data_IF_896336001251
#
_entry.id   IF_896336001251
#
_cell.length_a   1.000
_cell.length_b   1.000
_cell.length_c   1.000
_cell.angle_alpha   90.00
_cell.angle_beta   90.00
_cell.angle_gamma   90.00
#
_symmetry.space_group_name_H-M   'P 1'
#
loop_
_entity.id
_entity.type
_entity.pdbx_description
1 polymer ?
#
# COMPACT_ATOMS: atom_id res chain seq x y z
N UNK A 1 7.34 33.06 6.09
CA UNK A 1 6.28 33.33 5.12
C UNK A 1 7.07 31.63 3.85
N UNK A 2 6.86 30.56 4.19
CA UNK A 2 7.45 29.82 3.60
C UNK A 2 5.98 28.78 2.71
N UNK A 3 5.45 29.52 1.88
CA UNK A 3 4.44 28.25 1.27
C UNK A 3 4.81 27.51 0.47
N UNK A 4 4.80 26.07 1.25
CA UNK A 4 4.63 24.73 0.57
C UNK A 4 3.97 25.00 -0.72
N UNK A 5 4.27 24.96 -2.10
CA UNK A 5 3.93 24.82 -3.71
C UNK A 5 2.97 23.30 -2.97
N UNK A 6 1.95 23.44 -3.15
CA UNK A 6 1.44 21.38 -3.31
C UNK A 6 1.09 21.82 -4.86
N UNK A 7 1.94 21.27 -5.34
CA UNK A 7 1.99 20.72 -6.75
C UNK A 7 0.47 20.11 -6.57
N UNK A 8 -0.70 20.18 -7.35
CA UNK A 8 -2.14 19.68 -7.49
C UNK A 8 -1.63 18.26 -8.07
N UNK A 9 -2.66 16.60 -7.58
CA UNK A 9 -1.74 15.68 -8.07
C UNK A 9 -2.69 15.72 -9.43
N UNK A 10 -1.65 15.43 -10.94
CA UNK A 10 -2.78 15.07 -11.97
C UNK A 10 -3.97 14.61 -11.71
N UNK A 11 -5.10 15.10 -12.63
CA UNK A 11 -6.52 15.28 -12.28
C UNK A 11 -6.58 13.69 -12.26
N UNK A 12 -6.27 12.81 -12.82
CA UNK A 12 -6.34 11.27 -13.00
C UNK A 12 -6.66 10.80 -11.78
N UNK A 13 -5.13 11.10 -10.85
CA UNK A 13 -5.11 10.47 -9.24
C UNK A 13 -5.15 11.27 -8.58
N UNK A 14 -5.93 12.28 -8.65
CA UNK A 14 -7.21 13.07 -7.90
C UNK A 14 -8.51 12.19 -7.71
N UNK A 15 -8.81 11.94 -8.30
CA UNK A 15 -10.39 11.11 -8.94
C UNK A 15 -10.04 9.98 -8.12
N UNK A 16 -8.86 9.31 -8.49
CA UNK A 16 -8.59 7.60 -7.88
C UNK A 16 -8.84 7.61 -6.27
N UNK A 17 -7.98 8.53 -5.78
CA UNK A 17 -8.17 9.23 -4.54
C UNK A 17 -9.19 9.02 -3.95
N UNK A 18 -10.14 10.13 -4.22
CA UNK A 18 -11.56 10.29 -3.57
C UNK A 18 -12.35 9.49 -4.05
N UNK A 19 -12.34 8.12 -5.00
CA UNK A 19 -13.40 7.11 -5.13
C UNK A 19 -13.03 5.91 -4.28
N UNK A 20 -11.92 5.82 -4.68
CA UNK A 20 -11.11 5.38 -3.02
C UNK A 20 -11.78 5.21 -1.75
N UNK A 21 -11.46 6.70 -1.44
CA UNK A 21 -12.09 7.21 0.10
C UNK A 21 -13.17 7.51 -0.38
N UNK A 22 -14.51 7.38 -0.75
CA UNK A 22 -15.85 7.62 -0.47
C UNK A 22 -15.98 6.07 -0.43
N UNK A 23 -15.48 5.13 -1.39
CA UNK A 23 -16.04 3.52 -0.84
C UNK A 23 -15.74 2.96 0.44
N UNK A 24 -14.61 3.62 0.80
CA UNK A 24 -14.07 3.20 2.23
C UNK A 24 -14.60 4.22 2.96
N UNK A 25 -15.20 5.07 3.09
CA UNK A 25 -15.71 5.77 3.90
C UNK A 25 -17.21 5.22 3.99
N UNK A 26 -18.05 4.37 3.04
CA UNK A 26 -19.08 3.95 3.42
C UNK A 26 -19.51 2.43 3.74
N UNK A 27 -18.09 1.84 3.65
CA UNK A 27 -17.56 0.93 4.53
C UNK A 27 -17.86 0.85 6.09
N UNK A 28 -16.86 1.94 6.19
CA UNK A 28 -16.72 2.31 7.42
C UNK A 28 -17.75 2.47 8.42
N UNK A 29 -18.53 3.30 7.43
CA UNK A 29 -19.81 4.12 8.52
C UNK A 29 -20.74 2.88 8.81
N UNK A 30 -20.82 2.05 8.07
CA UNK A 30 -21.56 0.48 8.38
C UNK A 30 -21.44 -0.12 9.75
N UNK A 31 -20.09 0.28 10.33
CA UNK A 31 -19.96 -0.21 11.65
C UNK A 31 -19.70 0.77 12.37
N UNK A 32 -20.07 2.44 12.16
CA UNK A 32 -19.78 3.58 13.41
C UNK A 32 -18.79 4.01 13.06
N UNK A 33 -17.37 3.91 12.24
CA UNK A 33 -16.26 4.56 11.81
C UNK A 33 -16.20 5.34 10.72
N UNK A 34 -15.24 6.41 11.22
CA UNK A 34 -15.32 7.25 9.93
C UNK A 34 -13.33 7.43 9.35
N UNK A 35 -13.95 7.84 7.92
CA UNK A 35 -12.49 7.94 7.76
C UNK A 35 -11.19 9.04 8.14
N UNK A 36 -10.10 8.90 8.52
CA UNK A 36 -9.00 9.87 9.44
C UNK A 36 -8.72 10.83 8.68
N UNK A 37 -8.77 12.02 8.86
CA UNK A 37 -7.77 12.97 8.25
C UNK A 37 -6.69 12.78 7.08
N UNK A 38 -6.34 13.05 6.36
CA UNK A 38 -5.10 13.10 5.73
C UNK A 38 -3.63 12.92 6.21
N UNK A 39 -2.77 11.92 6.25
CA UNK A 39 -2.04 11.97 7.09
C UNK A 39 -0.82 12.14 5.92
N UNK A 40 0.37 12.93 6.34
CA UNK A 40 1.68 13.20 5.30
C UNK A 40 2.31 11.65 4.95
N UNK A 41 2.52 11.68 3.32
CA UNK A 41 3.06 10.47 3.28
C UNK A 41 4.81 10.88 3.46
N UNK A 42 5.07 11.73 3.45
CA UNK A 42 6.75 12.03 3.81
C UNK A 42 7.03 13.30 4.73
N UNK A 43 7.69 13.37 4.98
CA UNK A 43 8.55 14.52 5.69
C UNK A 43 9.69 14.86 4.81
N UNK A 44 10.27 15.92 4.39
CA UNK A 44 11.32 16.60 3.68
C UNK A 44 12.26 16.44 4.60
N UNK A 45 13.36 15.95 5.19
CA UNK A 45 14.58 15.78 5.85
C UNK A 45 15.62 16.39 5.04
N UNK A 46 16.61 16.69 5.90
CA UNK A 46 18.01 17.87 5.11
C UNK A 46 18.75 16.80 4.27
N UNK A 47 18.37 15.67 4.09
CA UNK A 47 19.38 14.45 3.14
C UNK A 47 18.53 13.62 2.31
N UNK A 48 17.27 13.16 3.12
CA UNK A 48 16.44 12.50 2.15
C UNK A 48 14.52 12.62 2.56
N UNK A 49 13.79 12.01 1.60
CA UNK A 49 12.49 12.04 1.65
C UNK A 49 12.30 11.04 2.71
N UNK A 50 11.73 11.37 4.25
CA UNK A 50 11.32 10.12 5.05
C UNK A 50 9.91 9.65 5.31
N UNK A 51 9.61 8.86 4.62
CA UNK A 51 8.37 7.80 4.36
C UNK A 51 7.36 7.80 5.55
N UNK A 52 5.79 7.87 5.70
CA UNK A 52 5.75 8.21 7.25
C UNK A 52 4.28 7.18 6.81
N UNK A 53 3.84 5.75 7.99
CA UNK A 53 3.17 4.88 7.77
C UNK A 53 2.12 6.00 8.69
N UNK A 54 0.73 5.58 7.59
CA UNK A 54 -0.55 6.48 8.21
C UNK A 54 -1.02 5.69 9.37
N UNK A 55 -0.79 6.07 10.46
CA UNK A 55 -0.94 5.66 11.60
C UNK A 55 -2.25 5.80 12.21
N UNK A 56 -3.13 6.90 11.68
CA UNK A 56 -4.64 7.01 11.82
C UNK A 56 -5.59 6.02 10.94
N UNK A 57 -5.22 5.79 9.72
CA UNK A 57 -6.08 4.64 9.35
C UNK A 57 -5.50 3.19 9.22
N UNK A 58 -4.33 3.10 9.94
CA UNK A 58 -4.17 1.49 10.19
C UNK A 58 -4.82 1.14 11.92
N UNK A 59 -5.15 2.55 12.29
CA UNK A 59 -5.98 1.96 13.81
C UNK A 59 -7.39 1.52 13.30
N UNK A 60 -7.76 2.63 12.27
CA UNK A 60 -9.26 3.15 12.65
C UNK A 60 -9.30 1.71 11.23
N UNK A 61 -8.61 1.46 10.56
CA UNK A 61 -8.80 -0.57 9.82
C UNK A 61 -8.35 -1.84 10.28
N UNK A 62 -7.76 -1.30 11.78
CA UNK A 62 -7.59 -2.48 12.50
C UNK A 62 -8.89 -2.55 13.60
N UNK A 63 -9.50 -1.70 13.89
CA UNK A 63 -10.94 -1.42 14.76
C UNK A 63 -12.07 -2.29 13.73
N UNK A 64 -12.23 -1.86 12.05
CA UNK A 64 -12.87 -1.96 10.98
C UNK A 64 -12.80 -3.55 10.85
N UNK A 65 -11.48 -4.33 11.06
CA UNK A 65 -11.27 -5.65 10.65
C UNK A 65 -11.66 -6.44 12.09
N UNK A 66 -11.52 -6.15 13.36
CA UNK A 66 -12.11 -6.22 14.92
C UNK A 66 -13.61 -7.11 14.79
N UNK A 67 -14.48 -5.91 14.50
CA UNK A 67 -15.73 -5.71 14.30
C UNK A 67 -16.42 -6.36 12.93
N UNK A 68 -15.79 -6.03 12.02
CA UNK A 68 -16.74 -7.01 10.91
C UNK A 68 -15.97 -8.35 10.65
N UNK A 69 -15.06 -8.69 10.63
CA UNK A 69 -13.92 -10.24 11.15
C UNK A 69 -13.85 -10.12 9.35
N UNK A 70 -14.05 -9.54 8.46
CA UNK A 70 -13.38 -9.07 7.07
C UNK A 70 -12.32 -9.94 6.86
N UNK A 71 -12.77 -10.58 5.46
CA UNK A 71 -11.06 -11.32 5.30
C UNK A 71 -10.20 -10.20 4.93
N UNK A 72 -8.43 -11.03 4.51
CA UNK A 72 -7.57 -9.99 3.86
C UNK A 72 -7.65 -9.67 3.00
N UNK A 73 -8.30 -10.96 2.17
CA UNK A 73 -8.43 -10.23 0.60
C UNK A 73 -9.57 -9.24 0.14
N UNK A 74 -10.82 -9.32 0.86
CA UNK A 74 -11.57 -8.28 1.01
C UNK A 74 -11.30 -6.95 1.64
N UNK A 75 -10.45 -7.11 2.26
CA UNK A 75 -9.50 -5.75 3.04
C UNK A 75 -9.32 -5.00 2.52
N UNK A 76 -8.25 -5.77 1.32
CA UNK A 76 -7.11 -5.53 0.56
C UNK A 76 -7.97 -4.78 -0.86
N UNK A 77 -9.03 -5.40 -1.46
CA UNK A 77 -9.81 -5.22 -2.37
C UNK A 77 -10.26 -3.31 -2.11
N UNK A 78 -11.09 -3.61 -0.79
CA UNK A 78 -11.65 -2.34 -0.07
C UNK A 78 -10.89 -0.86 0.11
N UNK A 79 -9.80 -1.34 0.36
CA UNK A 79 -8.54 -0.28 0.54
C UNK A 79 -8.16 0.57 -0.74
N UNK A 80 -8.06 -0.86 -1.50
CA UNK A 80 -7.43 -0.16 -2.93
C UNK A 80 -8.43 0.22 -3.70
N UNK A 81 -9.73 0.05 -3.69
CA UNK A 81 -11.04 0.85 -4.59
C UNK A 81 -10.90 -0.22 -5.60
N UNK A 82 -10.67 -1.78 -5.21
CA UNK A 82 -10.84 -2.54 -6.45
C UNK A 82 -12.29 -3.06 -5.54
N UNK A 83 -13.17 -3.32 -6.93
CA UNK A 83 -14.52 -4.40 -6.78
C UNK A 83 -13.85 -6.17 -7.33
N UNK A 84 -15.07 -6.65 -7.30
CA UNK A 84 -14.76 -8.20 -8.34
C UNK A 84 -14.87 -7.75 -9.81
N UNK A 85 -15.47 -6.78 -9.66
CA UNK A 85 -15.34 -6.18 -11.86
C UNK A 85 -14.39 -5.54 -12.03
N UNK A 86 -13.47 -4.98 -11.33
CA UNK A 86 -12.64 -4.41 -11.82
C UNK A 86 -11.29 -4.96 -10.54
N UNK A 87 -10.88 -6.17 -10.64
CA UNK A 87 -9.61 -6.65 -9.75
C UNK A 87 -8.91 -6.52 -10.52
N UNK A 88 -7.71 -5.62 -10.03
CA UNK A 88 -6.15 -5.13 -10.97
C UNK A 88 -5.72 -5.62 -9.81
N UNK A 89 -5.10 -7.22 -9.65
CA UNK A 89 -3.88 -7.56 -9.21
C UNK A 89 -2.67 -6.89 -9.48
N UNK A 90 -1.78 -6.61 -8.86
CA UNK A 90 -0.88 -5.75 -8.49
C UNK A 90 0.67 -6.31 -9.71
N UNK A 91 0.46 -7.50 -10.38
CA UNK A 91 0.99 -7.68 -11.06
C UNK A 91 0.10 -8.75 -12.23
N UNK A 92 -0.87 -9.28 -12.71
CA UNK A 92 -1.47 -9.44 -14.20
C UNK A 92 -1.44 -8.39 -15.14
N UNK A 93 -0.19 -8.00 -15.86
CA UNK A 93 0.15 -7.45 -16.92
C UNK A 93 -0.14 -8.81 -17.79
N UNK A 94 -1.39 -8.98 -18.58
CA UNK A 94 -1.68 -9.83 -19.83
C UNK A 94 -1.14 -9.75 -20.75
N UNK A 95 -0.16 -10.44 -21.02
CA UNK A 95 0.73 -10.16 -22.67
C UNK A 95 -0.23 -9.60 -23.74
N UNK A 96 -1.60 -10.69 -24.15
CA UNK A 96 -2.43 -10.21 -24.81
C UNK A 96 -3.35 -9.18 -24.77
N UNK A 97 -3.33 -8.24 -23.89
CA UNK A 97 -4.12 -7.32 -23.26
C UNK A 97 -3.37 -6.14 -23.89
N UNK A 98 -1.74 -6.12 -23.28
CA UNK A 98 -1.06 -5.31 -23.79
C UNK A 98 -0.74 -4.94 -25.11
N UNK A 99 -0.88 -6.33 -26.14
CA UNK A 99 -0.19 -6.21 -27.55
C UNK A 99 -1.51 -5.93 -28.24
N UNK A 100 -2.60 -6.05 -27.17
CA UNK A 100 -3.98 -5.21 -28.10
C UNK A 100 -4.10 -4.06 -27.85
N UNK A 101 -4.07 -3.78 -26.84
CA UNK A 101 -3.98 -1.91 -26.30
C UNK A 101 -2.79 -1.09 -26.73
N UNK A 102 -1.58 -1.46 -26.72
CA UNK A 102 -0.52 -1.06 -26.85
C UNK A 102 0.26 -1.27 -28.08
N UNK A 103 -0.64 -1.47 -28.84
CA UNK A 103 -0.47 -1.80 -30.69
C UNK A 103 0.52 -0.91 -30.94
N UNK A 104 0.69 0.66 -30.81
CA UNK A 104 1.13 1.65 -31.10
C UNK A 104 2.54 2.10 -30.39
N UNK A 105 2.50 1.59 -28.91
CA UNK A 105 3.42 2.28 -28.80
C UNK A 105 5.21 1.02 -28.64
N UNK A 106 5.71 1.68 -28.94
CA UNK A 106 7.31 2.24 -29.22
C UNK A 106 8.18 0.37 -28.87
N UNK A 107 7.95 0.28 -27.30
CA UNK A 107 8.61 -0.22 -26.53
C UNK A 107 7.22 -1.46 -26.04
N UNK A 108 6.54 -1.75 -26.50
CA UNK A 108 5.74 -2.70 -26.21
C UNK A 108 6.69 -4.46 -26.37
N UNK A 109 7.54 -4.36 -27.59
CA UNK A 109 8.39 -5.66 -27.12
C UNK A 109 8.90 -5.64 -26.14
N UNK A 110 9.80 -4.79 -25.57
CA UNK A 110 10.13 -4.85 -23.65
C UNK A 110 8.91 -5.26 -22.96
N UNK A 111 8.01 -4.58 -22.94
CA UNK A 111 6.44 -4.55 -21.52
C UNK A 111 6.30 -5.81 -21.95
N UNK A 112 5.92 -6.54 -23.46
CA UNK A 112 5.84 -7.90 -23.22
C UNK A 112 6.45 -8.83 -22.82
N UNK A 113 7.97 -8.56 -22.76
CA UNK A 113 9.16 -9.18 -21.98
C UNK A 113 8.83 -9.43 -20.67
N UNK A 114 8.53 -8.48 -20.09
CA UNK A 114 7.92 -8.45 -18.73
C UNK A 114 6.94 -8.65 -18.43
N UNK A 115 6.00 -8.78 -19.21
CA UNK A 115 4.55 -9.19 -18.97
C UNK A 115 4.17 -11.01 -18.70
N UNK A 116 5.38 -11.57 -19.77
CA UNK A 116 5.31 -13.03 -19.96
C UNK A 116 6.53 -13.59 -19.32
N UNK A 117 7.50 -12.91 -18.11
CA UNK A 117 8.26 -13.75 -16.66
C UNK A 117 7.13 -13.73 -15.83
N UNK A 118 6.36 -14.90 -15.51
CA UNK A 118 5.94 -14.91 -14.76
C UNK A 118 6.54 -15.01 -12.80
N UNK A 119 7.97 -14.82 -12.57
CA UNK A 119 8.25 -14.62 -11.93
C UNK A 119 9.81 -14.19 -11.87
N UNK A 120 9.52 -12.64 -12.24
CA UNK A 120 10.42 -11.39 -11.71
C UNK A 120 10.51 -11.55 -10.45
N UNK A 121 11.27 -12.73 -9.96
CA UNK A 121 11.72 -12.14 -8.36
C UNK A 121 12.88 -11.24 -8.68
N UNK A 122 12.64 -9.77 -8.61
CA UNK A 122 13.83 -9.10 -8.39
C UNK A 122 14.15 -9.21 -7.13
N UNK A 123 15.44 -9.85 -6.96
CA UNK A 123 16.33 -9.86 -6.23
C UNK A 123 16.94 -8.67 -6.06
N UNK A 124 16.18 -8.03 -5.20
CA UNK A 124 16.86 -6.40 -4.81
C UNK A 124 17.87 -7.30 -3.60
N UNK A 125 19.03 -6.76 -4.90
CA UNK A 125 20.48 -7.17 -4.09
C UNK A 125 20.25 -5.55 -3.14
N UNK A 126 19.86 -6.02 -2.21
CA UNK A 126 20.40 -4.75 -1.27
C UNK A 126 21.23 -4.94 -0.86
N UNK A 127 22.09 -4.12 -0.95
CA UNK A 127 23.56 -4.07 -0.07
C UNK A 127 23.23 -4.07 1.72
N UNK A 128 22.25 -5.34 1.98
CA UNK A 128 22.01 -5.19 3.27
C UNK A 128 23.15 -5.88 3.71
N UNK A 129 24.06 -5.80 4.70
CA UNK A 129 25.12 -6.75 5.20
C UNK A 129 24.00 -7.31 6.38
N UNK A 130 24.29 -8.84 6.45
CA UNK A 130 23.72 -9.91 7.58
C UNK A 130 24.45 -9.05 8.98
N UNK A 131 23.49 -8.45 9.53
CA UNK A 131 24.03 -8.39 11.17
C UNK A 131 23.05 -9.14 11.41
N UNK A 132 23.49 -10.17 12.04
CA UNK A 132 23.51 -10.75 13.63
C UNK A 132 22.41 -10.84 14.06
N UNK A 133 22.14 -11.92 14.12
CA UNK A 133 21.62 -12.18 15.44
C UNK A 133 20.79 -12.10 16.46
N UNK A 134 19.14 -12.07 16.38
CA UNK A 134 18.59 -12.01 17.37
C UNK A 134 18.77 -12.18 19.20
N UNK A 135 18.92 -11.81 19.94
CA UNK A 135 19.04 -11.75 21.31
C UNK A 135 18.23 -12.69 21.51
N UNK A 136 17.98 -13.83 22.39
CA UNK A 136 17.02 -14.85 22.86
C UNK A 136 15.86 -14.01 24.33
N UNK A 137 14.96 -14.08 23.77
CA UNK A 137 13.91 -13.61 24.87
C UNK A 137 14.14 -14.46 26.49
N UNK A 138 14.64 -13.93 27.24
CA UNK A 138 14.49 -14.72 28.84
C UNK A 138 13.77 -14.23 29.67
N UNK A 139 12.94 -15.25 29.61
CA UNK A 139 11.32 -16.04 30.76
C UNK A 139 11.98 -15.34 31.98
N UNK A 140 10.72 -14.62 32.65
CA UNK A 140 10.88 -14.19 33.91
C UNK A 140 11.01 -15.16 35.33
N UNK A 141 11.27 -14.72 36.31
CA UNK A 141 11.32 -15.09 37.73
C UNK A 141 12.55 -15.73 38.31
N UNK A 142 13.03 -14.27 39.20
CA UNK A 142 12.88 -15.13 40.69
C UNK A 142 13.17 -14.13 41.38
N UNK A 143 11.91 -13.90 42.67
CA UNK A 143 12.36 -13.07 43.95
C UNK A 143 13.35 -13.83 44.74
N UNK A 144 14.37 -13.32 45.31
CA UNK A 144 14.57 -13.67 46.46
C UNK A 144 14.55 -12.86 47.39
N UNK A 145 13.78 -12.89 48.26
CA UNK A 145 14.45 -12.31 49.97
C UNK A 145 15.18 -12.36 50.78
N UNK A 146 15.91 -11.56 51.40
CA UNK A 146 17.12 -11.80 52.68
C UNK A 146 17.00 -10.48 53.52
#
# INVERSE_FOLDING_TARGET
NTATSRSAPPRQAAWATQHRNSHLQTALSRVGLSLPPPHPIHSRSHDAPVYHIDRPLQVTTSRFVRLTRISLPQLVELIRGQTAIDYRPNKHIHPYILSRMCSTYEHLPPLLDIAYVPHATFSIHSPHQPHVSHPTSQCSTQRHTS
#
